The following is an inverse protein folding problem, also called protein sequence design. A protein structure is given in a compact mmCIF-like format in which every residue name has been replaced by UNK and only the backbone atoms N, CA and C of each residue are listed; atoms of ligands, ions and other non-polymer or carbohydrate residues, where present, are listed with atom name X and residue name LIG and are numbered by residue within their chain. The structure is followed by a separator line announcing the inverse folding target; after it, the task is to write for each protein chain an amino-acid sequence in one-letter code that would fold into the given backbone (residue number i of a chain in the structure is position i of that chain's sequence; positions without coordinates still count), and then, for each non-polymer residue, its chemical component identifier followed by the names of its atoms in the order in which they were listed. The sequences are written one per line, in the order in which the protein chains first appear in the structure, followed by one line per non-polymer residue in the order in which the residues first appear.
data_IF_845597427437
#
_entry.id   IF_845597427437
#
_cell.length_a   1.000
_cell.length_b   1.000
_cell.length_c   1.000
_cell.angle_alpha   90.00
_cell.angle_beta   90.00
_cell.angle_gamma   90.00
#
_symmetry.space_group_name_H-M   'P 1'
#
loop_
_entity.id
_entity.type
_entity.pdbx_description
1 polymer ?
#
# COMPACT_ATOMS: atom_id res chain seq x y z
N UNK A 1 17.88 -6.63 30.51
CA UNK A 1 18.09 -6.77 29.25
C UNK A 1 16.47 -6.95 29.05
N UNK A 2 15.84 -5.66 28.41
CA UNK A 2 14.68 -5.73 28.35
C UNK A 2 13.75 -6.45 26.84
N UNK A 3 13.80 -7.89 27.37
CA UNK A 3 13.15 -8.24 25.56
C UNK A 3 11.85 -7.74 25.20
N UNK A 4 11.82 -6.66 24.82
CA UNK A 4 10.55 -6.42 23.73
C UNK A 4 9.67 -7.51 23.55
N UNK A 5 8.36 -8.44 23.60
CA UNK A 5 7.69 -9.08 23.02
C UNK A 5 7.12 -7.96 22.36
N UNK A 6 7.32 -8.40 20.99
CA UNK A 6 5.82 -7.30 20.38
C UNK A 6 4.79 -8.15 20.68
N UNK A 7 4.11 -6.86 21.24
CA UNK A 7 2.83 -6.84 21.13
C UNK A 7 2.04 -7.41 19.68
N UNK A 8 2.05 -8.27 18.75
CA UNK A 8 2.08 -8.55 17.23
C UNK A 8 1.08 -7.58 16.95
N UNK A 9 1.13 -6.48 16.42
CA UNK A 9 0.52 -6.23 15.04
C UNK A 9 1.59 -6.41 14.07
N UNK A 10 1.89 -7.26 14.31
CA UNK A 10 2.74 -7.79 12.90
C UNK A 10 1.59 -8.08 11.62
N UNK A 11 1.99 -7.29 10.55
CA UNK A 11 1.12 -6.94 9.41
C UNK A 11 0.21 -5.81 9.13
N UNK A 12 0.29 -5.01 9.67
CA UNK A 12 -0.62 -3.91 9.37
C UNK A 12 0.24 -2.94 7.95
N UNK A 13 -0.65 -3.43 6.73
CA UNK A 13 -0.23 -3.42 5.19
C UNK A 13 0.21 -1.79 4.93
N UNK A 14 1.37 -1.44 5.42
CA UNK A 14 1.92 -0.16 5.61
C UNK A 14 1.99 0.65 4.15
N UNK A 15 0.96 0.19 3.19
CA UNK A 15 1.45 0.68 2.04
C UNK A 15 1.63 -0.54 0.83
N UNK A 16 1.61 -0.16 -0.25
CA UNK A 16 2.59 -1.24 -1.19
C UNK A 16 4.08 -0.82 -1.07
N UNK A 17 4.59 0.26 -1.30
CA UNK A 17 5.82 0.52 -1.60
C UNK A 17 6.84 -0.06 -0.36
N UNK A 18 6.64 -0.65 0.26
CA UNK A 18 6.95 -1.50 1.43
C UNK A 18 8.15 -0.40 2.28
N UNK A 19 8.30 0.78 2.13
CA UNK A 19 8.93 1.48 3.11
C UNK A 19 8.89 1.69 4.51
N UNK A 20 7.89 0.95 5.35
CA UNK A 20 7.35 0.94 6.56
C UNK A 20 8.03 -1.24 7.20
N UNK A 21 9.07 -1.61 6.58
CA UNK A 21 9.34 -2.92 6.76
C UNK A 21 10.05 -3.10 8.45
N UNK A 22 10.25 -1.70 8.99
CA UNK A 22 10.53 -1.64 10.14
C UNK A 22 10.00 -0.48 11.07
N UNK A 23 9.30 -1.00 12.33
CA UNK A 23 8.50 0.16 12.66
C UNK A 23 9.28 1.58 13.33
N UNK A 24 8.92 2.63 12.86
CA UNK A 24 9.88 3.99 13.75
C UNK A 24 10.18 3.90 14.93
N UNK A 25 11.03 4.37 15.59
CA UNK A 25 11.26 4.64 17.38
C UNK A 25 10.26 5.25 17.73
N UNK A 26 9.44 6.23 17.02
CA UNK A 26 8.66 7.09 17.61
C UNK A 26 7.04 6.71 17.53
N UNK A 27 6.37 5.32 16.68
CA UNK A 27 5.63 4.50 16.59
C UNK A 27 5.12 4.77 15.03
N UNK A 28 4.39 4.18 14.59
CA UNK A 28 3.65 4.40 13.86
C UNK A 28 2.40 4.32 13.22
N UNK A 29 1.68 5.82 13.01
CA UNK A 29 0.02 6.04 12.59
C UNK A 29 -0.45 6.31 11.04
N UNK A 30 -1.06 5.34 10.82
CA UNK A 30 -1.83 5.61 8.91
C UNK A 30 -3.00 5.81 9.42
N UNK A 31 -3.06 7.09 8.05
CA UNK A 31 -4.41 7.64 7.58
C UNK A 31 -4.80 7.50 6.15
N UNK A 32 -5.71 6.26 5.78
CA UNK A 32 -5.58 6.17 4.41
C UNK A 32 -7.13 6.41 4.14
N UNK A 33 -7.49 6.38 2.98
CA UNK A 33 -8.22 6.75 2.13
C UNK A 33 -8.19 5.41 0.51
N UNK A 34 -9.05 5.00 0.47
CA UNK A 34 -9.61 3.72 -0.65
C UNK A 34 -10.55 3.94 -1.37
N UNK A 35 -10.74 3.97 -3.03
CA UNK A 35 -11.54 3.95 -3.77
C UNK A 35 -11.15 2.78 -4.43
N UNK A 36 -12.07 2.19 -4.98
CA UNK A 36 -12.37 1.02 -5.47
C UNK A 36 -13.51 1.32 -7.11
N UNK A 37 -13.47 0.47 -7.88
CA UNK A 37 -14.32 0.74 -8.99
C UNK A 37 -14.24 -0.60 -9.88
N UNK A 38 -15.02 -0.94 -10.15
CA UNK A 38 -15.28 -2.82 -10.89
C UNK A 38 -15.70 -1.58 -12.28
N UNK A 39 -15.00 -1.57 -13.57
CA UNK A 39 -15.30 -1.10 -14.80
C UNK A 39 -16.19 -2.41 -15.67
N UNK A 40 -17.41 -2.11 -16.14
CA UNK A 40 -17.94 -2.68 -17.28
C UNK A 40 -16.53 -3.54 -18.31
N UNK A 41 -16.66 -4.31 -18.58
CA UNK A 41 -16.32 -4.77 -19.67
C UNK A 41 -15.88 -4.16 -21.21
N UNK A 42 -14.50 -4.15 -20.98
CA UNK A 42 -13.99 -3.50 -22.49
C UNK A 42 -13.32 -3.70 -23.85
N UNK A 43 -14.01 -4.58 -24.49
CA UNK A 43 -13.13 -6.08 -25.45
C UNK A 43 -12.99 -6.80 -25.12
N UNK A 44 -11.65 -7.67 -25.22
CA UNK A 44 -11.18 -8.27 -24.53
C UNK A 44 -10.95 -8.65 -22.89
N UNK A 45 -10.67 -7.25 -22.53
CA UNK A 45 -10.94 -7.29 -20.79
C UNK A 45 -12.41 -7.80 -20.56
N UNK A 46 -11.96 -8.53 -19.68
CA UNK A 46 -13.43 -8.75 -18.92
C UNK A 46 -12.93 -8.00 -17.36
N UNK A 47 -14.66 -7.04 -16.94
CA UNK A 47 -14.61 -6.93 -15.53
C UNK A 47 -13.36 -6.49 -14.78
N UNK A 48 -12.77 -5.08 -15.79
CA UNK A 48 -11.62 -4.53 -14.83
C UNK A 48 -11.86 -3.90 -13.73
N UNK A 49 -10.56 -4.19 -12.76
CA UNK A 49 -10.63 -3.61 -11.29
C UNK A 49 -9.74 -2.53 -11.32
N UNK A 50 -10.42 -1.24 -10.80
CA UNK A 50 -9.50 -0.09 -10.13
C UNK A 50 -9.33 0.06 -9.13
N UNK A 51 -8.23 0.16 -7.86
CA UNK A 51 -8.23 -0.16 -6.67
C UNK A 51 -7.08 1.15 -6.69
N UNK A 52 -7.72 2.51 -6.05
CA UNK A 52 -6.47 3.45 -5.60
C UNK A 52 -6.36 3.89 -4.29
N UNK A 53 -5.39 3.88 -3.60
CA UNK A 53 -5.01 4.06 -2.28
C UNK A 53 -4.34 5.49 -2.02
N UNK A 54 -4.43 6.41 -0.90
CA UNK A 54 -3.98 7.62 -0.68
C UNK A 54 -3.49 6.99 1.08
N UNK A 55 -2.52 6.93 1.64
CA UNK A 55 -1.66 6.93 2.80
C UNK A 55 -0.94 8.03 3.60
N UNK A 56 -1.79 8.65 4.56
CA UNK A 56 -0.74 9.66 5.66
C UNK A 56 -0.09 9.14 6.27
N UNK A 57 1.57 9.03 6.40
CA UNK A 57 2.33 8.69 7.67
C UNK A 57 2.70 9.42 8.85
N UNK A 58 2.23 9.43 9.92
CA UNK A 58 3.03 10.26 11.02
C UNK A 58 3.42 9.01 12.04
N UNK A 59 3.59 10.06 13.09
CA UNK A 59 4.26 9.47 14.64
C UNK A 59 3.02 8.75 15.40
N UNK A 60 3.01 7.52 15.50
CA UNK A 60 2.13 7.51 16.63
C UNK A 60 1.78 7.89 18.30
N UNK A 61 2.88 8.84 18.66
CA UNK A 61 2.70 9.83 19.65
C UNK A 61 2.58 9.43 20.86
N UNK A 62 3.40 9.84 21.55
CA UNK A 62 3.44 10.03 22.92
C UNK A 62 3.72 11.25 23.19
N UNK A 63 3.23 11.98 24.47
CA UNK A 63 3.70 13.42 25.21
C UNK A 63 4.45 14.04 24.28
N UNK A 64 4.21 14.48 23.30
CA UNK A 64 4.93 15.37 22.28
C UNK A 64 4.70 15.97 20.97
N UNK A 65 5.12 16.76 19.95
CA UNK A 65 4.47 16.88 19.24
C UNK A 65 4.31 15.58 18.07
N UNK A 66 3.91 15.69 16.93
CA UNK A 66 3.18 14.46 16.07
C UNK A 66 4.55 14.75 14.69
N UNK A 67 4.98 13.90 14.52
CA UNK A 67 6.03 13.92 13.45
C UNK A 67 5.31 13.49 12.09
N UNK A 68 5.41 14.13 10.88
CA UNK A 68 4.86 13.61 9.97
C UNK A 68 5.99 12.40 9.02
N UNK A 69 5.76 11.48 8.95
CA UNK A 69 6.66 10.72 7.92
C UNK A 69 7.07 10.76 6.61
N UNK A 70 5.67 10.89 5.90
CA UNK A 70 5.90 10.81 4.58
C UNK A 70 4.23 10.34 3.99
N UNK A 71 3.98 10.91 2.83
CA UNK A 71 2.42 10.04 2.00
C UNK A 71 3.04 9.25 1.37
N UNK A 72 1.75 8.08 0.65
CA UNK A 72 1.91 6.83 -0.34
C UNK A 72 0.79 7.01 -1.23
N UNK A 73 1.09 7.46 -2.56
CA UNK A 73 -0.03 6.99 -3.74
C UNK A 73 0.14 5.61 -4.07
N UNK A 74 -1.03 4.56 -4.00
CA UNK A 74 -1.15 3.34 -4.56
C UNK A 74 -2.03 3.08 -5.68
N UNK A 75 -1.84 2.77 -6.58
CA UNK A 75 -2.44 2.45 -8.09
C UNK A 75 -2.13 0.79 -8.23
N UNK A 76 -3.79 0.02 -8.59
CA UNK A 76 -4.16 -0.91 -8.81
C UNK A 76 -4.89 -0.99 -10.24
N UNK A 77 -4.31 -1.90 -11.19
CA UNK A 77 -5.25 -2.06 -12.30
C UNK A 77 -5.39 -3.26 -12.98
N UNK A 78 -6.66 -3.88 -12.58
CA UNK A 78 -6.47 -5.62 -12.99
C UNK A 78 -7.44 -5.71 -14.07
N UNK A 79 -7.22 -6.50 -14.95
CA UNK A 79 -8.60 -7.23 -16.00
C UNK A 79 -8.24 -8.28 -16.05
N UNK A 80 -9.30 -9.19 -16.26
CA UNK A 80 -9.76 -10.48 -16.81
C UNK A 80 -9.58 -10.83 -18.51
N UNK A 81 -8.15 -11.76 -18.62
CA UNK A 81 -8.01 -12.07 -20.39
C UNK A 81 -9.17 -12.94 -20.56
N UNK A 82 -9.19 -13.92 -20.17
CA UNK A 82 -9.84 -15.42 -20.40
C UNK A 82 -10.39 -15.52 -18.97
N UNK A 83 -11.28 -17.06 -18.88
CA UNK A 83 -11.83 -17.36 -17.69
C UNK A 83 -10.77 -18.00 -16.68
N UNK A 84 -9.69 -18.47 -17.36
CA UNK A 84 -8.74 -18.60 -16.14
C UNK A 84 -7.39 -17.46 -15.74
N UNK A 85 -7.45 -16.35 -16.38
CA UNK A 85 -6.13 -15.63 -16.49
C UNK A 85 -6.83 -14.14 -16.25
N UNK A 86 -6.30 -13.21 -14.97
CA UNK A 86 -6.29 -11.87 -14.92
C UNK A 86 -4.61 -11.28 -15.33
N UNK A 87 -4.85 -10.26 -15.61
CA UNK A 87 -3.34 -9.32 -15.40
C UNK A 87 -3.33 -7.93 -14.97
N UNK A 88 -2.76 -7.66 -13.94
CA UNK A 88 -2.22 -7.06 -13.38
C UNK A 88 -1.30 -5.90 -13.35
N UNK A 89 -1.52 -4.44 -13.41
CA UNK A 89 -0.32 -4.05 -12.81
C UNK A 89 -0.68 -3.25 -11.55
N UNK A 90 0.63 -2.97 -10.73
CA UNK A 90 0.59 -2.26 -9.63
C UNK A 90 1.55 -0.98 -9.28
N UNK A 91 1.41 -0.14 -8.56
CA UNK A 91 2.35 0.81 -8.84
C UNK A 91 1.96 1.42 -7.37
N UNK A 92 3.29 1.88 -6.53
CA UNK A 92 3.21 2.83 -5.45
C UNK A 92 4.05 3.55 -5.72
N UNK A 93 3.84 5.01 -4.86
CA UNK A 93 4.76 6.20 -4.77
C UNK A 93 4.71 6.60 -3.24
N UNK A 94 5.77 6.36 -2.54
CA UNK A 94 5.95 7.31 -0.96
C UNK A 94 6.83 8.63 -1.00
N UNK A 95 6.48 9.83 -0.86
CA UNK A 95 7.26 10.63 -0.57
C UNK A 95 7.56 11.01 0.38
N UNK A 96 9.02 10.45 0.91
CA UNK A 96 9.44 11.00 1.87
C UNK A 96 9.42 12.38 2.49
N UNK A 97 9.21 12.36 3.89
CA UNK A 97 9.48 13.78 4.46
C UNK A 97 10.45 13.67 5.86
N UNK A 98 10.20 12.73 6.52
CA UNK A 98 11.07 12.48 8.40
C UNK A 98 11.25 11.22 7.85
N UNK A 99 10.96 10.37 7.56
CA UNK A 99 11.12 8.68 7.69
C UNK A 99 11.71 8.21 6.10
N UNK A 100 12.75 7.17 5.93
CA UNK A 100 13.29 6.70 5.02
C UNK A 100 13.32 7.17 3.57
N UNK A 101 13.45 6.80 2.77
CA UNK A 101 13.84 7.27 1.35
C UNK A 101 12.21 7.75 0.68
N UNK A 102 12.17 8.48 -0.61
CA UNK A 102 10.87 8.39 -1.13
C UNK A 102 11.30 6.96 -2.13
N UNK A 103 10.04 6.45 -2.61
CA UNK A 103 9.99 4.94 -3.38
C UNK A 103 9.44 4.83 -4.11
N UNK A 104 9.10 4.63 -5.67
CA UNK A 104 8.83 4.01 -6.43
C UNK A 104 8.71 2.90 -6.96
N UNK A 105 7.74 1.95 -7.30
CA UNK A 105 7.82 0.35 -7.18
C UNK A 105 6.62 0.44 -8.49
N UNK A 106 6.59 -0.67 -9.15
CA UNK A 106 6.07 -1.17 -10.14
C UNK A 106 5.80 -2.50 -10.35
N UNK A 107 4.42 -3.34 -10.40
CA UNK A 107 4.86 -4.75 -10.34
C UNK A 107 3.78 -4.75 -11.91
N UNK A 108 4.00 -5.75 -12.53
CA UNK A 108 3.11 -6.49 -13.22
C UNK A 108 3.22 -7.80 -13.08
N UNK A 109 1.76 -7.90 -12.81
CA UNK A 109 1.34 -10.03 -12.39
C UNK A 109 0.26 -10.79 -13.28
N UNK A 110 -0.40 -11.66 -13.32
CA UNK A 110 -0.92 -12.84 -13.45
C UNK A 110 -1.69 -13.41 -12.92
N UNK A 111 -2.50 -13.58 -12.23
CA UNK A 111 -3.23 -14.34 -11.21
C UNK A 111 -3.94 -15.62 -12.47
N UNK A 112 -3.92 -16.81 -11.72
CA UNK A 112 -4.43 -17.88 -12.77
C UNK A 112 -5.90 -18.27 -11.53
N UNK A 113 -7.16 -18.75 -11.93
CA UNK A 113 -8.14 -19.44 -11.88
C UNK A 113 -8.27 -20.52 -12.27
N UNK A 114 -7.95 -21.77 -11.31
CA UNK A 114 -8.16 -23.06 -11.56
C UNK A 114 -9.26 -23.55 -10.81
#
# INVERSE_FOLDING_TARGET
MAVQTPLATLFRQNGWADVFTITPPRGLRDLHIRWMQELPDAGPFKMPKLDLRYLDFASAGGQGRRLHYGCEFDADLSAGISEFFTLGVRAAHYSAVAFNATTTKLWVYVEVHY
#
